data_IF_967641524400
#
_entry.id   IF_967641524400
#
_cell.length_a   1.000
_cell.length_b   1.000
_cell.length_c   1.000
_cell.angle_alpha   90.00
_cell.angle_beta   90.00
_cell.angle_gamma   90.00
#
_symmetry.space_group_name_H-M   'P 1'
#
loop_
_entity.id
_entity.type
_entity.pdbx_description
1 polymer ?
#
# COMPACT_ATOMS: atom_id res chain seq x y z
N UNK A 1 38.57 -12.93 14.82
CA UNK A 1 37.83 -11.01 14.09
C UNK A 1 36.71 -11.56 13.54
N UNK A 2 36.19 -13.00 13.54
CA UNK A 2 34.82 -13.02 12.32
C UNK A 2 34.27 -13.43 13.79
N UNK A 3 34.21 -13.46 14.74
CA UNK A 3 33.43 -13.69 16.05
C UNK A 3 32.68 -12.88 16.63
N UNK A 4 33.19 -11.67 16.95
CA UNK A 4 32.49 -10.50 17.60
C UNK A 4 31.20 -9.75 16.72
N UNK A 5 31.65 -10.30 15.64
CA UNK A 5 30.87 -8.84 14.59
C UNK A 5 29.36 -9.75 14.92
N UNK A 6 28.95 -10.75 14.55
CA UNK A 6 27.75 -11.72 15.06
C UNK A 6 27.23 -11.26 15.89
N UNK A 7 27.34 -11.58 17.30
CA UNK A 7 26.97 -11.14 18.53
C UNK A 7 26.25 -9.79 18.87
N UNK A 8 27.60 -9.00 18.33
CA UNK A 8 26.52 -7.38 18.40
C UNK A 8 25.06 -6.91 17.34
N UNK A 9 25.27 -7.67 16.29
CA UNK A 9 24.08 -7.85 15.23
C UNK A 9 22.88 -8.56 16.48
N UNK A 10 23.26 -9.20 16.66
CA UNK A 10 22.08 -9.96 17.45
C UNK A 10 21.72 -9.87 18.59
N UNK A 11 22.36 -8.50 19.49
CA UNK A 11 21.89 -8.30 20.77
C UNK A 11 21.47 -6.44 20.61
N UNK A 12 21.48 -5.97 19.05
CA UNK A 12 21.04 -5.11 18.66
C UNK A 12 19.09 -5.24 18.34
N UNK A 13 19.06 -6.46 17.60
CA UNK A 13 17.94 -6.68 17.25
C UNK A 13 16.92 -7.25 18.50
N UNK A 14 17.92 -7.87 19.38
CA UNK A 14 16.72 -8.32 20.66
C UNK A 14 16.35 -7.01 21.43
N UNK A 15 17.27 -5.40 21.24
CA UNK A 15 16.97 -4.85 22.12
C UNK A 15 15.96 -4.14 21.10
N UNK A 16 15.84 -3.96 19.91
CA UNK A 16 15.16 -3.63 19.37
C UNK A 16 13.43 -3.96 19.62
N UNK A 17 13.18 -5.37 19.65
CA UNK A 17 12.30 -6.19 19.90
C UNK A 17 11.76 -6.10 20.89
N UNK A 18 12.31 -6.04 21.86
CA UNK A 18 12.33 -5.47 23.32
C UNK A 18 11.68 -4.07 23.79
N UNK A 19 12.30 -3.23 22.73
CA UNK A 19 11.85 -2.02 23.05
C UNK A 19 10.09 -1.75 22.70
N UNK A 20 10.16 -2.62 21.15
CA UNK A 20 8.71 -2.39 20.87
C UNK A 20 7.57 -3.33 21.24
N UNK A 21 7.78 -4.23 22.21
CA UNK A 21 6.64 -5.30 22.91
C UNK A 21 6.67 -4.49 24.29
N UNK A 22 7.88 -3.82 24.58
CA UNK A 22 7.37 -2.72 25.98
C UNK A 22 6.23 -1.31 25.79
N UNK A 23 6.62 -1.30 24.68
CA UNK A 23 5.53 -0.05 24.05
C UNK A 23 4.31 -0.50 23.66
N UNK A 24 3.95 -1.74 23.34
CA UNK A 24 2.60 -2.04 22.92
C UNK A 24 1.68 -2.59 24.76
N UNK A 25 2.47 -2.41 24.97
CA UNK A 25 1.49 -3.29 26.26
C UNK A 25 1.04 -1.74 27.45
N UNK A 26 1.00 -0.52 26.86
CA UNK A 26 0.26 0.82 27.73
C UNK A 26 -1.18 0.86 26.78
N UNK A 27 -1.95 0.17 26.46
CA UNK A 27 -3.02 0.87 26.07
C UNK A 27 -3.91 0.50 27.47
N UNK A 28 -4.31 1.68 27.72
CA UNK A 28 -5.40 1.50 28.84
C UNK A 28 -6.87 1.46 28.18
N UNK A 29 -7.35 0.51 28.50
CA UNK A 29 -8.63 0.23 28.53
C UNK A 29 -9.87 0.56 28.79
N UNK A 30 -10.20 1.67 28.17
CA UNK A 30 -11.70 2.35 29.23
C UNK A 30 -12.68 1.35 28.83
N UNK A 31 -13.40 1.11 29.61
CA UNK A 31 -14.80 0.09 29.55
C UNK A 31 -15.79 0.88 29.55
N UNK A 32 -16.69 1.39 27.96
CA UNK A 32 -17.55 1.77 27.67
C UNK A 32 -18.55 0.84 27.98
N UNK A 33 -20.17 1.41 28.31
CA UNK A 33 -20.89 0.78 28.63
C UNK A 33 -21.51 0.09 27.69
N UNK A 34 -22.02 -1.14 27.52
CA UNK A 34 -22.58 -1.95 26.41
C UNK A 34 -23.64 -1.60 25.62
N UNK A 35 -24.67 -0.67 25.58
CA UNK A 35 -25.51 -0.20 25.34
C UNK A 35 -24.54 1.44 24.28
N UNK A 36 -23.80 1.57 24.41
CA UNK A 36 -23.30 2.44 23.48
C UNK A 36 -22.14 1.72 22.18
N UNK A 37 -21.53 0.25 22.27
CA UNK A 37 -21.03 -0.05 21.94
C UNK A 37 -21.97 -0.90 20.75
N UNK A 38 -23.02 -1.21 20.52
CA UNK A 38 -23.61 -1.83 19.61
C UNK A 38 -24.42 -0.37 18.46
N UNK A 39 -24.38 0.36 18.52
CA UNK A 39 -24.74 1.72 17.77
C UNK A 39 -23.39 2.21 16.81
N UNK A 40 -22.70 1.98 18.27
CA UNK A 40 -20.75 2.62 17.22
C UNK A 40 -20.24 1.26 16.21
N UNK A 41 -20.99 0.23 16.28
CA UNK A 41 -20.54 -0.99 15.36
C UNK A 41 -20.77 -0.93 14.01
N UNK A 42 -21.63 0.28 13.43
CA UNK A 42 -21.64 0.40 12.14
C UNK A 42 -21.17 1.73 11.49
N UNK A 43 -20.56 2.97 12.73
CA UNK A 43 -19.99 4.43 12.27
C UNK A 43 -18.38 3.86 11.63
N UNK A 44 -17.50 4.11 10.72
CA UNK A 44 -16.35 3.96 10.73
C UNK A 44 -15.61 4.58 11.65
N UNK A 45 -14.82 4.07 12.54
CA UNK A 45 -14.20 4.83 13.55
C UNK A 45 -13.48 6.13 12.84
N UNK A 46 -13.59 7.12 13.57
CA UNK A 46 -13.13 8.53 12.82
C UNK A 46 -11.83 8.07 13.51
N UNK A 47 -10.67 8.02 12.19
CA UNK A 47 -9.40 8.01 12.91
C UNK A 47 -8.57 9.49 13.36
N UNK A 48 -8.23 9.64 14.24
CA UNK A 48 -7.90 10.85 14.88
C UNK A 48 -6.21 11.06 14.37
N UNK A 49 -6.16 12.01 14.08
CA UNK A 49 -5.15 12.98 14.00
C UNK A 49 -4.39 13.31 15.05
N UNK A 50 -3.67 12.61 16.02
CA UNK A 50 -3.17 12.43 17.16
C UNK A 50 -1.89 13.28 17.05
N UNK A 51 -1.15 13.60 15.92
CA UNK A 51 -0.38 14.49 16.06
C UNK A 51 -0.06 15.74 14.48
N UNK A 52 -1.42 15.89 14.00
CA UNK A 52 -1.47 16.95 13.34
C UNK A 52 -0.39 18.20 12.63
N UNK A 53 -0.03 18.67 14.08
CA UNK A 53 1.34 19.80 13.72
C UNK A 53 2.75 19.33 12.88
N UNK A 54 2.95 17.86 13.94
CA UNK A 54 4.17 17.25 13.08
C UNK A 54 3.75 16.26 11.68
N UNK A 55 2.14 15.47 11.62
CA UNK A 55 2.24 15.34 10.28
C UNK A 55 2.03 16.46 9.20
N UNK A 56 1.76 17.82 9.48
CA UNK A 56 1.40 18.58 8.83
C UNK A 56 2.87 19.39 8.10
N UNK A 57 3.75 19.22 9.31
CA UNK A 57 5.33 19.67 8.52
C UNK A 57 5.99 18.41 7.85
N UNK A 58 5.53 17.13 7.96
CA UNK A 58 6.27 15.88 7.65
C UNK A 58 5.21 15.95 6.01
N UNK A 59 4.13 16.19 5.69
CA UNK A 59 3.54 16.34 4.94
C UNK A 59 4.07 17.82 3.90
N UNK A 60 4.41 18.75 4.41
CA UNK A 60 4.84 19.91 3.64
C UNK A 60 6.07 19.58 3.11
N UNK A 61 7.30 18.93 3.95
CA UNK A 61 8.36 18.49 3.50
C UNK A 61 8.44 17.33 2.53
N UNK A 62 6.95 16.41 2.16
CA UNK A 62 7.00 15.37 1.41
C UNK A 62 6.42 16.44 -0.27
N UNK A 63 6.03 17.23 0.67
CA UNK A 63 5.20 18.18 -0.76
C UNK A 63 6.93 18.72 -1.49
N UNK A 64 7.39 19.37 -0.55
CA UNK A 64 8.71 19.78 -1.07
C UNK A 64 9.36 18.93 -2.01
N UNK A 65 9.88 17.72 -1.32
CA UNK A 65 10.65 16.21 -2.40
C UNK A 65 9.89 16.42 -3.54
N UNK A 66 8.31 15.99 -3.52
CA UNK A 66 7.62 16.30 -4.58
C UNK A 66 7.67 16.77 -5.60
N UNK A 67 7.68 18.03 -5.16
CA UNK A 67 7.75 19.48 -6.24
C UNK A 67 9.56 19.57 -6.85
N UNK A 68 10.20 18.99 -6.10
CA UNK A 68 11.70 19.12 -6.40
C UNK A 68 12.35 17.87 -7.19
N UNK A 69 12.07 17.03 -6.64
CA UNK A 69 12.30 15.21 -7.36
C UNK A 69 11.06 14.75 -7.97
N UNK A 70 9.91 14.21 -7.53
CA UNK A 70 9.15 13.47 -7.81
C UNK A 70 8.49 14.03 -9.28
N UNK A 71 7.74 15.07 -9.31
CA UNK A 71 6.83 15.52 -10.14
C UNK A 71 8.03 15.92 -11.40
N UNK A 72 8.58 16.41 -11.49
CA UNK A 72 9.54 16.54 -12.55
C UNK A 72 10.06 15.43 -13.08
N UNK A 73 10.49 14.02 -12.36
CA UNK A 73 10.96 12.62 -12.93
C UNK A 73 9.40 12.16 -13.72
N UNK A 74 8.81 12.30 -12.78
CA UNK A 74 6.88 12.07 -13.51
C UNK A 74 6.81 11.98 -14.83
N UNK A 75 6.78 13.69 -14.61
CA UNK A 75 6.66 14.67 -15.91
C UNK A 75 7.32 13.89 -17.18
N UNK A 76 8.66 13.83 -17.05
CA UNK A 76 9.31 12.99 -18.12
C UNK A 76 9.37 11.72 -18.38
N UNK A 77 8.63 10.86 -17.10
CA UNK A 77 8.47 9.61 -17.44
C UNK A 77 7.00 9.35 -18.02
N UNK A 78 6.11 10.53 -18.02
CA UNK A 78 4.69 10.99 -18.89
C UNK A 78 5.03 10.76 -20.40
N UNK A 79 6.39 11.39 -20.78
CA UNK A 79 6.42 11.34 -21.93
C UNK A 79 6.62 9.71 -22.57
N UNK A 80 6.63 9.05 -22.18
CA UNK A 80 7.42 7.37 -22.35
C UNK A 80 6.12 7.40 -23.05
N UNK A 81 5.77 6.12 -24.37
CA UNK A 81 4.62 5.74 -24.92
C UNK A 81 3.86 4.88 -23.80
N UNK A 82 2.78 4.73 -23.80
CA UNK A 82 1.84 3.99 -22.59
C UNK A 82 2.36 3.02 -23.10
N UNK A 83 2.37 2.19 -23.83
CA UNK A 83 2.43 0.63 -23.90
C UNK A 83 3.86 0.04 -23.08
N UNK A 84 5.09 0.96 -23.24
CA UNK A 84 6.24 0.62 -22.31
C UNK A 84 6.12 1.06 -20.58
N UNK A 85 5.21 2.34 -20.62
CA UNK A 85 4.68 2.55 -19.22
C UNK A 85 3.81 1.73 -18.64
N UNK A 86 3.00 1.12 -19.42
CA UNK A 86 1.84 -0.14 -18.99
C UNK A 86 3.03 -1.12 -18.55
N UNK A 87 3.57 -1.96 -19.60
CA UNK A 87 4.77 -3.10 -19.31
C UNK A 87 5.39 -3.09 -18.45
N UNK A 88 5.86 -1.56 -17.68
CA UNK A 88 6.61 -1.35 -16.34
C UNK A 88 5.70 -1.59 -15.14
N UNK A 89 4.57 -1.03 -15.35
CA UNK A 89 3.78 -1.24 -14.50
C UNK A 89 3.37 -2.46 -14.13
N UNK A 90 2.89 -3.05 -15.28
CA UNK A 90 2.56 -4.68 -15.46
C UNK A 90 3.30 -5.66 -14.51
N UNK A 91 5.08 -5.10 -14.86
CA UNK A 91 5.94 -6.06 -14.26
C UNK A 91 6.28 -5.60 -12.67
N UNK A 92 5.61 -4.41 -12.13
CA UNK A 92 5.78 -4.01 -10.46
C UNK A 92 4.67 -4.64 -10.41
N UNK A 93 3.85 -4.67 -10.96
CA UNK A 93 2.24 -5.48 -9.98
C UNK A 93 2.28 -7.10 -9.77
N UNK A 94 3.15 -7.47 -11.13
CA UNK A 94 3.48 -8.80 -10.90
C UNK A 94 4.16 -9.39 -10.14
N UNK A 95 5.98 -8.35 -9.62
CA UNK A 95 7.16 -8.43 -8.80
C UNK A 95 6.10 -8.33 -7.53
N UNK A 96 5.01 -7.57 -7.03
CA UNK A 96 4.14 -7.27 -5.81
C UNK A 96 2.89 -8.24 -5.10
N UNK A 97 2.63 -9.06 -6.17
CA UNK A 97 2.34 -10.52 -6.08
C UNK A 97 2.67 -11.45 -5.08
N UNK A 98 4.34 -11.10 -5.03
CA UNK A 98 4.90 -11.77 -4.29
C UNK A 98 4.93 -11.37 -2.56
N UNK A 99 4.17 -10.26 -2.12
CA UNK A 99 3.91 -9.68 -0.97
C UNK A 99 2.27 -10.03 -0.95
N UNK A 100 1.28 -9.87 -1.92
CA UNK A 100 0.33 -9.95 -1.98
C UNK A 100 -0.92 -11.35 -1.87
N UNK A 101 -0.32 -12.23 -2.51
CA UNK A 101 -0.35 -13.71 -2.29
C UNK A 101 -0.12 -14.30 -0.72
N UNK A 102 1.16 -14.16 0.18
CA UNK A 102 1.10 -14.37 1.62
C UNK A 102 0.13 -13.60 2.50
N UNK A 103 0.16 -12.31 1.84
CA UNK A 103 -0.97 -11.58 2.77
C UNK A 103 -2.49 -12.15 2.66
N UNK A 104 -2.89 -12.87 1.32
CA UNK A 104 -4.05 -13.71 1.05
C UNK A 104 -4.31 -14.94 2.14
N UNK A 105 -3.09 -15.74 2.26
CA UNK A 105 -3.47 -16.34 3.02
C UNK A 105 -3.09 -16.38 4.42
N UNK A 106 -2.82 -15.26 4.91
CA UNK A 106 -2.84 -14.36 6.04
C UNK A 106 -4.23 -13.62 6.55
N UNK A 107 -4.83 -13.36 5.49
CA UNK A 107 -6.13 -12.89 5.81
C UNK A 107 -7.30 -13.85 5.62
N UNK A 108 -6.86 -15.52 5.52
CA UNK A 108 -8.02 -16.87 4.99
C UNK A 108 -8.57 -16.50 3.99
N UNK A 109 -8.03 -15.57 3.05
CA UNK A 109 -8.79 -16.00 1.57
C UNK A 109 -7.45 -16.85 0.76
N UNK A 110 -8.31 -18.18 0.79
CA UNK A 110 -6.99 -19.09 -0.09
C UNK A 110 -7.52 -18.65 -1.52
N UNK A 111 -8.69 -18.49 -1.57
CA UNK A 111 -9.23 -18.17 -3.49
C UNK A 111 -8.80 -17.17 -4.11
N UNK A 112 -8.64 -16.14 -3.43
CA UNK A 112 -8.02 -14.76 -3.90
C UNK A 112 -6.15 -15.49 -3.67
N UNK A 113 -5.73 -16.23 -3.24
CA UNK A 113 -3.99 -16.47 -3.09
C UNK A 113 -4.00 -17.62 -3.99
N UNK A 114 -4.72 -18.59 -4.79
CA UNK A 114 -4.90 -19.32 -5.58
C UNK A 114 -4.58 -18.21 -6.91
N UNK A 115 -5.91 -17.82 -6.87
CA UNK A 115 -6.21 -16.33 -8.28
C UNK A 115 -4.70 -16.07 -8.00
N UNK A 116 -3.96 -14.90 -7.37
CA UNK A 116 -3.16 -14.64 -7.50
C UNK A 116 -1.80 -15.25 -7.73
N UNK A 117 -1.73 -16.28 -7.74
CA UNK A 117 -0.78 -17.24 -8.08
C UNK A 117 -1.16 -17.46 -9.44
N UNK A 118 -1.96 -18.07 -10.08
CA UNK A 118 -1.96 -18.15 -11.32
C UNK A 118 -1.55 -17.05 -12.04
N UNK A 119 -2.05 -15.76 -11.91
CA UNK A 119 -1.95 -14.81 -12.24
C UNK A 119 -0.25 -14.24 -12.18
N UNK A 120 0.41 -15.04 -11.46
CA UNK A 120 1.65 -14.36 -11.19
C UNK A 120 2.54 -15.79 -11.98
N UNK A 121 1.83 -16.27 -11.96
CA UNK A 121 2.91 -17.93 -13.28
C UNK A 121 2.46 -17.65 -14.46
N UNK A 122 1.21 -16.90 -14.82
CA UNK A 122 1.05 -16.93 -15.98
C UNK A 122 1.79 -15.93 -16.28
N UNK A 123 1.85 -14.38 -15.92
CA UNK A 123 2.69 -13.27 -16.26
C UNK A 123 3.81 -13.26 -16.44
N UNK A 124 4.75 -14.18 -15.29
CA UNK A 124 6.27 -14.45 -15.52
C UNK A 124 6.34 -15.40 -16.23
N UNK A 125 6.02 -16.33 -17.13
CA UNK A 125 6.08 -17.24 -18.05
C UNK A 125 5.76 -16.65 -19.15
N UNK A 126 4.60 -16.25 -19.48
CA UNK A 126 3.87 -16.03 -20.97
C UNK A 126 3.58 -14.65 -21.35
N UNK A 127 3.89 -14.12 -20.22
CA UNK A 127 3.76 -12.54 -20.11
C UNK A 127 5.17 -12.01 -20.10
N UNK A 128 6.06 -12.94 -20.26
CA UNK A 128 7.79 -12.35 -20.24
C UNK A 128 7.91 -10.97 -18.97
N UNK A 129 8.15 -11.94 -17.57
CA UNK A 129 8.40 -11.31 -16.55
C UNK A 129 7.01 -10.39 -16.20
N UNK A 130 5.90 -10.43 -16.56
CA UNK A 130 4.85 -9.40 -16.14
C UNK A 130 5.13 -7.92 -17.25
N UNK A 131 6.00 -7.98 -17.84
CA UNK A 131 5.31 -7.36 -19.00
C UNK A 131 4.06 -6.87 -19.43
N UNK A 132 3.71 -8.43 -20.21
CA UNK A 132 2.20 -8.10 -20.25
C UNK A 132 1.20 -9.05 -19.54
N UNK A 133 0.33 -8.21 -19.50
CA UNK A 133 -0.99 -9.06 -18.25
C UNK A 133 -1.24 -10.18 -18.55
N UNK A 134 -1.15 -11.26 -19.50
CA UNK A 134 -1.86 -12.30 -20.25
C UNK A 134 -2.69 -12.67 -19.25
N UNK A 135 -2.83 -12.87 -18.06
CA UNK A 135 -3.87 -13.58 -17.04
C UNK A 135 -4.94 -12.52 -17.23
N UNK A 136 -4.70 -11.21 -17.19
CA UNK A 136 -6.15 -10.27 -17.75
C UNK A 136 -6.54 -10.71 -18.99
N UNK A 137 -5.70 -11.07 -19.90
CA UNK A 137 -6.48 -11.15 -21.51
C UNK A 137 -6.54 -12.72 -21.45
N UNK A 138 -6.96 -13.26 -20.45
CA UNK A 138 -7.11 -14.60 -20.13
C UNK A 138 -8.64 -14.57 -19.66
N UNK A 139 -8.82 -13.51 -19.01
CA UNK A 139 -10.47 -13.61 -18.34
C UNK A 139 -10.16 -13.40 -16.53
N UNK A 140 -8.61 -13.62 -16.17
CA UNK A 140 -8.34 -14.16 -14.73
C UNK A 140 -8.87 -12.50 -14.54
N UNK A 141 -9.69 -12.07 -13.26
CA UNK A 141 -10.13 -11.36 -12.75
C UNK A 141 -8.89 -10.33 -12.09
N UNK A 142 -8.81 -8.90 -12.12
CA UNK A 142 -7.97 -8.12 -11.93
C UNK A 142 -7.53 -8.27 -10.54
N UNK A 143 -5.93 -7.70 -10.62
CA UNK A 143 -5.62 -8.00 -9.32
C UNK A 143 -5.64 -6.85 -8.14
N UNK A 144 -5.80 -7.34 -7.33
CA UNK A 144 -6.01 -6.43 -5.66
C UNK A 144 -4.81 -6.68 -5.23
N UNK A 145 -4.42 -5.51 -5.32
CA UNK A 145 -3.05 -5.31 -4.04
C UNK A 145 -3.63 -6.13 -2.19
N UNK A 146 -2.67 -6.64 -1.31
CA UNK A 146 -2.76 -6.54 -0.90
C UNK A 146 -1.47 -6.29 0.33
N UNK A 147 -1.54 -6.29 1.44
CA UNK A 147 -0.35 -5.35 2.40
C UNK A 147 -0.48 -6.04 3.42
N UNK A 148 0.25 -6.31 4.60
CA UNK A 148 0.11 -6.19 6.01
C UNK A 148 -0.15 -5.53 6.96
N UNK A 149 -0.67 -4.25 6.91
CA UNK A 149 -1.34 -3.75 7.06
C UNK A 149 -3.01 -3.89 7.38
N UNK A 150 -3.37 -4.36 5.85
CA UNK A 150 -4.66 -4.74 5.72
C UNK A 150 -4.96 -6.41 6.44
N UNK A 151 -3.67 -7.31 6.63
CA UNK A 151 -3.81 -8.02 7.18
C UNK A 151 -3.93 -8.08 8.67
N UNK A 152 -3.42 -7.18 9.18
CA UNK A 152 -3.34 -6.72 10.49
C UNK A 152 -4.75 -6.44 10.94
N UNK A 153 -5.16 -5.59 9.83
CA UNK A 153 -6.67 -5.35 10.00
C UNK A 153 -7.87 -5.80 9.92
N UNK A 154 -7.66 -7.13 9.55
CA UNK A 154 -8.67 -8.23 9.54
C UNK A 154 -8.50 -9.00 10.16
N UNK A 155 -7.20 -8.98 10.96
CA UNK A 155 -6.92 -9.74 12.43
C UNK A 155 -7.51 -8.96 13.64
N UNK A 156 -7.86 -7.90 13.41
CA UNK A 156 -8.78 -7.00 14.09
C UNK A 156 -7.69 -5.85 14.89
N UNK A 157 -6.69 -5.51 14.39
CA UNK A 157 -6.21 -4.44 14.59
C UNK A 157 -6.36 -3.18 13.98
N UNK A 158 -6.97 -2.27 15.09
CA UNK A 158 -7.38 -0.82 14.48
C UNK A 158 -6.21 0.03 13.83
N UNK A 159 -6.99 1.35 13.34
CA UNK A 159 -5.84 2.08 12.58
C UNK A 159 -5.16 2.90 13.68
N UNK A 160 -5.32 2.71 14.28
CA UNK A 160 -4.58 3.97 15.50
C UNK A 160 -4.52 5.05 15.29
N UNK A 161 -4.05 6.37 15.47
CA UNK A 161 -3.51 8.09 14.88
C UNK A 161 -2.99 7.66 13.56
N UNK A 162 -3.94 8.50 12.84
CA UNK A 162 -2.98 9.09 11.50
C UNK A 162 -1.29 9.60 11.94
N UNK A 163 -1.15 9.28 10.69
CA UNK A 163 0.32 9.56 11.22
C UNK A 163 1.04 10.20 9.41
N UNK A 164 1.81 11.13 9.03
CA UNK A 164 2.65 10.81 7.79
C UNK A 164 4.00 10.61 7.58
N UNK A 165 4.12 9.46 7.04
CA UNK A 165 5.60 9.43 7.23
C UNK A 165 6.47 10.08 6.02
N UNK A 166 7.79 9.99 6.33
CA UNK A 166 8.71 11.08 5.45
C UNK A 166 8.76 10.26 4.07
N UNK A 167 8.67 10.73 3.23
CA UNK A 167 9.05 10.29 1.47
C UNK A 167 7.53 8.96 1.34
N UNK A 168 7.27 8.43 2.01
CA UNK A 168 6.29 7.04 1.86
C UNK A 168 4.76 7.90 2.08
N UNK A 169 4.85 9.02 2.86
CA UNK A 169 3.60 9.91 2.56
C UNK A 169 2.46 9.67 3.83
N UNK A 170 0.60 9.39 3.55
CA UNK A 170 -0.08 9.12 4.32
C UNK A 170 -0.24 7.66 5.03
N UNK A 171 -0.48 8.06 6.16
CA UNK A 171 -0.20 5.99 6.59
C UNK A 171 -1.21 6.12 7.64
N UNK A 172 -1.60 5.04 8.38
CA UNK A 172 -2.03 5.06 10.06
C UNK A 172 -1.13 4.45 10.95
N UNK A 173 -1.01 4.42 12.04
CA UNK A 173 -0.18 3.64 13.03
C UNK A 173 0.36 2.15 13.07
N UNK A 174 -0.86 1.67 12.99
CA UNK A 174 -1.28 0.25 12.16
C UNK A 174 -0.13 -0.04 10.97
N UNK A 175 -0.81 0.63 9.57
CA UNK A 175 0.09 0.36 8.53
C UNK A 175 1.43 1.17 8.76
N UNK A 176 2.35 2.00 9.73
CA UNK A 176 3.06 2.40 9.59
C UNK A 176 4.30 1.27 10.13
N UNK A 177 3.58 0.60 11.55
CA UNK A 177 4.33 -0.65 11.76
C UNK A 177 4.44 -1.52 10.89
N UNK A 178 3.35 -1.81 10.04
CA UNK A 178 3.52 -2.95 9.05
C UNK A 178 4.38 -2.74 7.96
N UNK A 179 4.56 -1.43 7.43
CA UNK A 179 5.40 -1.06 6.62
C UNK A 179 6.83 -1.09 6.84
N UNK A 180 7.51 -0.69 8.13
CA UNK A 180 8.21 -0.59 9.04
C UNK A 180 9.05 -2.56 8.93
N UNK A 181 7.87 -2.55 9.52
CA UNK A 181 8.15 -4.39 9.98
C UNK A 181 8.60 -5.30 7.89
N UNK A 182 8.53 -4.37 7.52
CA UNK A 182 8.22 -4.79 6.02
C UNK A 182 9.51 -4.55 5.01
N UNK A 183 9.76 -3.43 6.04
CA UNK A 183 11.46 -2.54 5.42
C UNK A 183 12.73 -3.20 6.15
N UNK A 184 12.32 -3.58 7.27
CA UNK A 184 13.19 -4.51 8.21
C UNK A 184 13.78 -5.55 7.83
N UNK A 185 12.63 -6.14 6.69
CA UNK A 185 13.41 -7.47 6.37
C UNK A 185 11.95 -8.60 6.37
N UNK A 186 11.03 -8.14 6.60
CA UNK A 186 9.62 -8.65 6.42
C UNK A 186 9.11 -8.81 4.73
N UNK A 187 10.15 -8.05 3.62
CA UNK A 187 9.36 -8.52 2.56
C UNK A 187 9.18 -10.06 1.97
N UNK A 188 8.37 -10.04 1.67
CA UNK A 188 8.41 -11.59 0.78
C UNK A 188 9.10 -11.66 -0.29
N UNK A 189 8.86 -10.67 -1.10
CA UNK A 189 9.41 -9.91 -2.41
C UNK A 189 11.40 -10.58 -2.21
N UNK A 190 12.14 -9.38 -1.35
CA UNK A 190 13.51 -9.42 -1.01
C UNK A 190 13.75 -11.00 -0.34
N UNK A 191 13.27 -11.12 0.18
CA UNK A 191 13.45 -12.62 1.04
C UNK A 191 13.51 -13.92 0.02
N UNK A 192 12.46 -13.94 -1.21
CA UNK A 192 12.66 -15.14 -2.15
C UNK A 192 13.52 -14.72 -3.01
N UNK A 193 13.92 -13.39 -3.42
CA UNK A 193 14.93 -13.34 -4.59
C UNK A 193 15.83 -12.72 -4.78
N UNK A 194 16.36 -12.09 -3.17
CA UNK A 194 17.69 -11.20 -2.64
C UNK A 194 18.48 -12.14 -1.92
N UNK A 195 17.45 -12.28 -0.42
CA UNK A 195 18.95 -12.99 0.85
C UNK A 195 18.61 -14.22 0.49
N UNK A 196 18.02 -14.99 -0.24
CA UNK A 196 17.97 -17.02 -0.59
C UNK A 196 18.95 -17.13 -1.13
N UNK A 197 20.29 -16.13 -1.41
CA UNK A 197 21.53 -16.47 -2.63
C UNK A 197 21.02 -17.23 -3.91
N UNK A 198 19.55 -16.63 -4.42
CA UNK A 198 18.90 -17.22 -5.84
C UNK A 198 20.08 -16.91 -6.45
N UNK A 199 20.68 -15.45 -6.50
CA UNK A 199 21.37 -15.10 -7.43
C UNK A 199 20.82 -13.99 -8.73
N UNK A 200 19.27 -14.38 -8.33
CA UNK A 200 18.13 -13.38 -9.79
C UNK A 200 18.47 -12.45 -9.58
N UNK A 201 18.12 -11.21 -8.61
CA UNK A 201 18.02 -10.32 -8.10
C UNK A 201 19.06 -9.98 -7.05
N UNK A 202 19.54 -8.55 -7.23
CA UNK A 202 20.34 -7.76 -6.00
C UNK A 202 19.91 -6.92 -5.21
N UNK A 203 20.20 -6.66 -4.22
CA UNK A 203 19.82 -5.19 -3.54
C UNK A 203 19.42 -4.13 -4.63
N UNK A 204 19.69 -3.12 -5.45
CA UNK A 204 19.99 -2.95 -6.03
C UNK A 204 18.60 -2.78 -7.33
N UNK A 205 18.44 -3.78 -7.44
CA UNK A 205 17.28 -4.24 -8.57
C UNK A 205 15.85 -4.29 -7.51
N UNK A 206 16.26 -4.60 -6.21
CA UNK A 206 14.85 -4.32 -5.34
C UNK A 206 14.57 -3.13 -5.32
N UNK A 207 15.97 -1.99 -4.59
CA UNK A 207 15.23 -0.93 -4.51
C UNK A 207 14.86 -0.06 -5.63
N UNK A 208 16.08 -0.34 -6.62
CA UNK A 208 15.32 0.75 -8.16
C UNK A 208 13.29 0.12 -8.28
N UNK A 209 13.11 -1.09 -8.38
CA UNK A 209 11.72 -1.41 -8.95
C UNK A 209 10.93 -0.19 -7.44
N UNK A 210 11.23 -0.35 -6.31
CA UNK A 210 10.67 0.19 -5.33
C UNK A 210 10.49 2.02 -5.62
N UNK A 211 11.73 2.68 -6.25
CA UNK A 211 11.63 3.88 -6.60
C UNK A 211 10.62 3.91 -8.08
N UNK A 212 10.51 2.70 -8.80
CA UNK A 212 10.10 2.74 -10.42
C UNK A 212 8.59 2.83 -10.30
N UNK A 213 8.40 2.15 -9.47
CA UNK A 213 6.80 2.05 -8.53
C UNK A 213 6.19 3.42 -8.05
N UNK A 214 7.26 4.14 -7.51
CA UNK A 214 6.76 5.57 -6.41
C UNK A 214 6.93 6.57 -7.55
N UNK A 215 7.37 6.59 -8.98
CA UNK A 215 7.39 7.27 -9.90
C UNK A 215 6.21 6.58 -10.84
N UNK A 216 6.18 5.36 -11.28
CA UNK A 216 4.73 4.94 -12.41
C UNK A 216 3.55 5.57 -11.37
N UNK A 217 3.33 5.38 -9.78
CA UNK A 217 2.05 5.68 -9.35
C UNK A 217 1.88 7.52 -9.34
N UNK A 218 3.37 8.21 -8.80
CA UNK A 218 3.23 9.60 -9.07
C UNK A 218 2.92 9.96 -10.84
N UNK A 219 3.32 9.65 -11.48
CA UNK A 219 3.12 9.58 -13.24
C UNK A 219 1.49 9.13 -13.31
N UNK A 220 1.03 8.29 -13.40
CA UNK A 220 -0.36 7.43 -13.08
C UNK A 220 -1.42 8.84 -12.80
N UNK A 221 -1.21 8.87 -11.55
CA UNK A 221 -1.76 10.02 -10.83
C UNK A 221 -1.60 11.21 -10.75
N UNK A 222 -0.67 12.09 -11.89
CA UNK A 222 -0.24 13.31 -12.47
C UNK A 222 -1.50 14.35 -11.80
N UNK A 223 -2.21 14.36 -13.04
CA UNK A 223 -2.95 15.08 -13.07
C UNK A 223 -4.00 15.06 -12.01
N UNK A 224 -4.39 13.92 -11.17
CA UNK A 224 -5.39 14.10 -10.09
C UNK A 224 -4.54 14.57 -9.26
N UNK A 225 -3.08 14.68 -8.83
CA UNK A 225 -2.76 15.11 -7.27
C UNK A 225 -2.53 16.84 -8.07
N UNK A 226 -2.30 16.92 -8.73
CA UNK A 226 -2.22 18.48 -9.21
C UNK A 226 -3.57 19.14 -9.06
N UNK A 227 -4.71 18.47 -9.82
CA UNK A 227 -5.78 19.31 -9.68
C UNK A 227 -6.65 19.18 -7.80
N UNK A 228 -6.07 18.04 -7.39
CA UNK A 228 -6.38 18.24 -5.82
C UNK A 228 -5.49 19.29 -5.11
N UNK A 229 -4.66 19.33 -5.61
CA UNK A 229 -3.45 20.90 -4.71
C UNK A 229 -3.78 21.64 -5.15
N UNK A 230 -4.51 21.94 -6.45
CA UNK A 230 -4.76 23.37 -6.85
C UNK A 230 -6.38 23.93 -6.72
N UNK A 231 -7.16 22.69 -6.49
CA UNK A 231 -8.53 23.30 -6.17
C UNK A 231 -9.17 22.71 -4.76
N UNK A 232 -8.12 22.27 -3.76
CA UNK A 232 -8.29 21.69 -2.31
C UNK A 232 -7.91 23.49 -1.57
N UNK A 233 -9.27 23.70 -0.92
CA UNK A 233 -8.93 24.48 0.39
C UNK A 233 -7.72 24.21 1.48
N UNK A 234 -7.75 22.99 1.70
CA UNK A 234 -6.31 22.09 2.40
C UNK A 234 -6.30 20.92 1.66
N UNK A 235 -5.36 20.85 1.00
CA UNK A 235 -4.33 19.62 0.50
C UNK A 235 -3.96 18.67 1.60
N UNK A 236 -3.53 19.17 2.55
CA UNK A 236 -3.19 18.02 3.56
C UNK A 236 -4.76 17.04 3.93
N UNK A 237 -5.85 17.87 4.36
CA UNK A 237 -6.57 17.71 5.08
C UNK A 237 -7.62 16.45 3.94
N UNK A 238 -7.01 17.27 2.54
CA UNK A 238 -8.30 16.40 1.06
C UNK A 238 -7.28 14.79 1.29
N UNK A 239 -5.85 14.95 1.31
CA UNK A 239 -4.95 13.55 0.86
C UNK A 239 -5.16 13.21 1.96
N UNK A 240 -5.63 13.65 3.52
CA UNK A 240 -5.64 12.72 4.78
C UNK A 240 -7.58 12.13 4.49
N UNK A 241 -8.10 12.56 3.68
CA UNK A 241 -9.63 11.74 3.85
C UNK A 241 -9.58 11.24 2.84
N UNK A 242 -8.98 11.19 1.64
CA UNK A 242 -8.83 10.34 0.63
C UNK A 242 -8.04 8.84 1.11
N UNK A 243 -6.98 9.17 1.44
CA UNK A 243 -6.51 8.26 2.07
C UNK A 243 -6.79 7.35 2.98
N UNK A 244 -7.82 7.54 4.02
CA UNK A 244 -8.10 6.84 5.12
C UNK A 244 -9.59 6.29 4.16
N UNK A 245 -10.52 6.78 3.25
CA UNK A 245 -11.68 6.17 2.59
C UNK A 245 -10.98 4.89 1.57
N UNK A 246 -10.03 5.31 0.72
CA UNK A 246 -9.26 3.99 0.02
C UNK A 246 -8.70 2.73 1.13
N UNK A 247 -7.89 3.30 2.03
CA UNK A 247 -7.59 2.15 3.30
C UNK A 247 -9.19 1.55 3.28
N UNK A 248 -10.06 1.99 3.75
CA UNK A 248 -11.25 1.66 4.66
C UNK A 248 -12.03 0.58 3.09
N UNK A 249 -12.11 1.12 2.09
CA UNK A 249 -11.85 0.48 0.73
C UNK A 249 -11.30 -1.22 0.68
N UNK A 250 -10.29 -0.82 0.78
CA UNK A 250 -9.11 -1.99 0.91
C UNK A 250 -9.05 -2.70 2.18
N UNK A 251 -9.55 -2.77 3.07
CA UNK A 251 -9.77 -3.46 4.19
C UNK A 251 -11.18 -4.09 3.93
N UNK A 252 -12.07 -3.47 3.66
CA UNK A 252 -13.17 -4.01 3.42
C UNK A 252 -13.20 -5.28 2.50
N UNK A 253 -12.19 -5.06 1.35
CA UNK A 253 -12.30 -5.87 -0.05
C UNK A 253 -13.79 -5.44 -0.65
N UNK A 254 -14.17 -4.64 -0.30
CA UNK A 254 -15.25 -4.10 -1.20
C UNK A 254 -14.77 -3.57 -2.52
N UNK A 255 -14.52 -4.52 -3.21
CA UNK A 255 -14.93 -4.19 -4.86
C UNK A 255 -15.37 -3.03 -5.30
N UNK A 256 -15.19 -2.44 -5.96
CA UNK A 256 -15.36 -1.21 -6.25
C UNK A 256 -16.36 -1.53 -7.19
N UNK A 257 -17.60 -1.78 -6.66
CA UNK A 257 -18.80 -1.83 -7.32
C UNK A 257 -18.50 -0.65 -8.79
N UNK A 258 -17.97 -0.61 -9.61
CA UNK A 258 -17.84 0.12 -10.84
C UNK A 258 -19.29 0.07 -10.96
N UNK A 259 -20.50 0.72 -10.36
CA UNK A 259 -21.51 0.93 -11.14
C UNK A 259 -21.66 0.95 -12.69
N UNK A 260 -21.40 -0.22 -13.48
CA UNK A 260 -21.71 -0.09 -14.51
C UNK A 260 -23.06 0.09 -14.30
N UNK A 261 -24.06 1.39 -13.33
CA UNK A 261 -24.54 2.04 -13.52
C UNK A 261 -25.24 1.97 -15.49
N UNK A 262 -26.02 0.92 -15.94
CA UNK A 262 -26.42 0.71 -17.08
C UNK A 262 -26.77 2.54 -17.64
N UNK A 263 -26.54 2.81 -18.17
CA UNK A 263 -26.39 3.85 -18.94
C UNK A 263 -28.23 4.99 -19.56
N UNK A 264 -29.26 3.24 -19.19
CA UNK A 264 -29.97 2.79 -19.69
C UNK A 264 -31.41 4.01 -19.09
N UNK A 265 -30.91 3.89 -17.97
CA UNK A 265 -31.68 4.71 -16.50
C UNK A 265 -31.69 6.25 -16.91
N UNK A 266 -30.92 6.94 -18.01
CA UNK A 266 -30.94 8.37 -18.44
C UNK A 266 -31.84 8.66 -19.28
N UNK A 267 -32.18 7.97 -20.09
CA UNK A 267 -33.28 7.72 -21.61
C UNK A 267 -34.65 7.98 -21.11
N UNK A 268 -35.19 7.27 -20.07
CA UNK A 268 -36.57 7.37 -19.63
C UNK A 268 -37.03 9.02 -19.15
N UNK A 269 -36.18 9.57 -18.78
CA UNK A 269 -36.48 10.56 -18.17
C UNK A 269 -36.84 11.94 -19.27
N UNK A 270 -36.08 11.82 -20.12
CA UNK A 270 -36.37 12.80 -21.36
C UNK A 270 -37.94 12.41 -22.06
N UNK A 271 -38.58 11.54 -21.89
CA UNK A 271 -39.70 11.32 -22.60
C UNK A 271 -40.74 10.96 -21.81
N UNK A 272 -40.93 12.05 -20.90
CA UNK A 272 -42.34 12.23 -20.46
C UNK A 272 -42.73 13.70 -20.52
#
# INVERSE_FOLDING_TARGET
VACECTVKERIGIKIGIILITTLALTVNSHAASDGELLLKKNEPSEVKDCFEGVNRATFAFNQALDGIIFKPVASVYKKIPSPVRSGVSNSLDNLTNLVTIPNNILQGDFALAGMNTGRFLINTTVGVLGIFDVAHALGISEYEREDYGQSLAKAGMGPGCYVVLPVLGPSTARDAVASVTNFMGGDAWYNVTVKNDTHYFRDIDYYSSKVTGGVDFRAKNYDSIENLEENSLDFYASVKSLYLQDRQQKIANTKKITNTQDDSDWEEIENN
#
